data_IF_267296425174
#
_entry.id   IF_267296425174
#
_cell.length_a   1.000
_cell.length_b   1.000
_cell.length_c   1.000
_cell.angle_alpha   90.00
_cell.angle_beta   90.00
_cell.angle_gamma   90.00
#
_symmetry.space_group_name_H-M   'P 1'
#
loop_
_entity.id
_entity.type
_entity.pdbx_description
1 polymer ?
#
# COMPACT_ATOMS: atom_id res chain seq x y z
N UNK A 1 34.60 -80.40 95.70
CA UNK A 1 35.65 -79.59 95.14
C UNK A 1 34.27 -79.06 94.15
N UNK A 2 34.14 -77.70 94.16
CA UNK A 2 33.47 -76.99 94.03
C UNK A 2 33.72 -76.28 92.28
N UNK A 3 32.86 -76.39 91.18
CA UNK A 3 32.88 -75.64 89.98
C UNK A 3 31.45 -74.92 89.69
N UNK A 4 31.17 -74.69 90.43
CA UNK A 4 29.60 -73.77 89.14
C UNK A 4 30.47 -72.96 88.31
N UNK A 5 29.78 -72.93 86.95
CA UNK A 5 29.05 -71.56 86.69
C UNK A 5 28.65 -71.75 84.81
N UNK A 6 27.42 -71.07 84.89
CA UNK A 6 26.63 -70.53 83.63
C UNK A 6 26.42 -71.56 82.42
N UNK A 7 25.35 -72.26 82.56
CA UNK A 7 24.75 -72.33 81.22
C UNK A 7 24.10 -70.52 80.45
N UNK A 8 24.99 -70.11 79.33
CA UNK A 8 24.84 -69.00 78.58
C UNK A 8 23.52 -69.48 77.96
N UNK A 9 21.87 -69.29 78.36
CA UNK A 9 21.10 -69.37 77.72
C UNK A 9 21.29 -67.94 76.35
N UNK A 10 21.71 -68.61 75.04
CA UNK A 10 21.69 -67.76 74.10
C UNK A 10 20.34 -66.68 73.27
N UNK A 11 20.20 -65.87 73.63
CA UNK A 11 19.11 -64.93 73.38
C UNK A 11 18.52 -64.71 71.92
N UNK A 12 18.06 -65.38 70.92
CA UNK A 12 17.70 -65.48 69.77
C UNK A 12 17.09 -64.57 69.24
N UNK A 13 17.80 -63.54 69.16
CA UNK A 13 17.59 -61.68 68.61
C UNK A 13 16.87 -62.28 67.25
N UNK A 14 15.31 -61.82 67.21
CA UNK A 14 14.77 -62.14 66.11
C UNK A 14 15.32 -61.42 65.03
N UNK A 15 16.46 -61.75 63.81
CA UNK A 15 16.60 -61.19 62.79
C UNK A 15 15.34 -61.04 62.23
N UNK A 16 15.44 -59.25 61.96
CA UNK A 16 14.82 -58.51 60.89
C UNK A 16 14.64 -59.23 59.96
N UNK A 17 13.27 -59.92 58.93
CA UNK A 17 13.13 -60.69 57.77
C UNK A 17 13.80 -59.79 56.51
N UNK A 18 14.92 -60.27 56.00
CA UNK A 18 15.45 -59.88 54.98
C UNK A 18 14.50 -58.45 53.47
N UNK A 19 13.36 -59.04 54.00
CA UNK A 19 12.23 -58.55 53.07
C UNK A 19 11.82 -57.18 53.72
N UNK A 20 11.92 -57.00 54.88
CA UNK A 20 11.36 -55.38 55.97
C UNK A 20 12.70 -54.55 55.62
N UNK A 21 14.14 -55.25 55.74
CA UNK A 21 15.72 -54.68 55.33
C UNK A 21 15.27 -53.99 54.37
N UNK A 22 15.24 -55.02 53.15
CA UNK A 22 15.05 -54.28 51.78
C UNK A 22 14.17 -53.08 52.01
N UNK A 23 12.99 -53.09 52.53
CA UNK A 23 11.96 -51.89 52.32
C UNK A 23 12.59 -50.68 53.05
N UNK A 24 13.12 -51.27 54.25
CA UNK A 24 13.80 -49.98 54.59
C UNK A 24 14.87 -49.01 54.29
N UNK A 25 15.88 -50.04 53.80
CA UNK A 25 16.93 -49.66 52.67
C UNK A 25 16.51 -49.00 51.53
N UNK A 26 15.11 -49.38 50.59
CA UNK A 26 14.56 -48.63 50.02
C UNK A 26 14.11 -47.34 50.28
N UNK A 27 13.19 -47.34 51.57
CA UNK A 27 12.86 -45.81 52.20
C UNK A 27 14.00 -44.93 52.36
N UNK A 28 14.79 -45.25 53.06
CA UNK A 28 15.88 -44.47 53.12
C UNK A 28 16.84 -43.95 51.50
N UNK A 29 16.97 -44.33 50.57
CA UNK A 29 17.08 -43.84 49.28
C UNK A 29 16.08 -43.29 48.84
N UNK A 30 14.77 -43.50 48.60
CA UNK A 30 14.15 -42.73 48.51
C UNK A 30 13.84 -41.02 49.16
N UNK A 31 13.81 -41.69 50.90
CA UNK A 31 14.11 -40.18 51.51
C UNK A 31 15.02 -39.45 50.99
N UNK A 32 16.16 -39.90 50.50
CA UNK A 32 17.26 -39.53 50.34
C UNK A 32 17.52 -38.41 49.27
N UNK A 33 17.00 -39.31 48.19
CA UNK A 33 16.37 -38.33 46.89
C UNK A 33 15.45 -37.08 46.90
N UNK A 34 14.88 -37.94 47.91
CA UNK A 34 13.10 -36.73 48.13
C UNK A 34 14.13 -34.89 48.67
N UNK A 35 15.03 -35.70 49.58
CA UNK A 35 15.72 -34.58 50.56
C UNK A 35 16.80 -34.01 49.74
N UNK A 36 17.59 -34.60 48.61
CA UNK A 36 18.24 -33.80 47.47
C UNK A 36 17.36 -32.94 46.72
N UNK A 37 16.43 -33.47 45.91
CA UNK A 37 15.66 -32.71 45.00
C UNK A 37 15.14 -31.64 45.99
N UNK A 38 14.59 -31.40 47.10
CA UNK A 38 14.21 -30.60 47.55
C UNK A 38 15.23 -29.61 48.16
N UNK A 39 16.92 -29.58 48.20
CA UNK A 39 17.76 -28.84 48.42
C UNK A 39 17.76 -28.28 47.04
N UNK A 40 18.19 -29.21 46.00
CA UNK A 40 18.47 -28.69 44.59
C UNK A 40 17.53 -27.76 44.30
N UNK A 41 16.10 -27.77 44.58
CA UNK A 41 15.11 -27.02 44.52
C UNK A 41 15.07 -25.79 45.47
N UNK A 42 15.59 -25.45 46.50
CA UNK A 42 15.59 -24.33 47.42
C UNK A 42 16.58 -23.57 47.06
N UNK A 43 17.61 -24.44 46.31
CA UNK A 43 19.19 -23.46 45.91
C UNK A 43 18.84 -23.26 44.87
N UNK A 44 17.90 -23.46 43.70
CA UNK A 44 17.41 -23.07 42.26
C UNK A 44 16.64 -21.37 42.64
N UNK A 45 15.43 -21.80 43.46
CA UNK A 45 14.91 -20.78 43.27
C UNK A 45 15.26 -19.18 44.63
N UNK A 46 16.24 -19.71 45.46
CA UNK A 46 17.33 -18.72 46.27
C UNK A 46 18.30 -18.32 44.90
N UNK A 47 18.73 -18.82 44.09
CA UNK A 47 19.81 -17.97 43.06
C UNK A 47 19.47 -17.68 42.16
N UNK A 48 17.65 -17.60 41.74
CA UNK A 48 16.88 -17.01 40.89
C UNK A 48 16.34 -15.48 41.48
N UNK A 49 16.12 -15.88 43.15
CA UNK A 49 16.06 -14.36 43.49
C UNK A 49 17.16 -13.72 43.55
N UNK A 50 18.55 -13.69 44.29
CA UNK A 50 19.72 -13.74 44.42
C UNK A 50 20.30 -12.97 42.95
N UNK A 51 19.93 -13.18 41.90
CA UNK A 51 20.46 -13.15 40.53
C UNK A 51 19.79 -12.02 40.35
N UNK A 52 18.04 -11.88 40.08
CA UNK A 52 17.01 -11.12 39.98
C UNK A 52 17.35 -9.32 40.68
N UNK A 53 17.62 -9.57 41.77
CA UNK A 53 17.48 -8.70 43.03
C UNK A 53 18.87 -7.90 42.53
N UNK A 54 20.04 -8.72 42.11
CA UNK A 54 21.12 -8.45 41.92
C UNK A 54 21.66 -7.79 40.30
N UNK A 55 20.19 -7.37 39.65
CA UNK A 55 19.94 -7.11 37.55
C UNK A 55 20.43 -8.50 36.78
N UNK A 56 20.79 -9.55 37.63
CA UNK A 56 21.43 -10.47 36.73
C UNK A 56 20.20 -11.25 36.35
N UNK A 57 19.56 -10.70 35.48
CA UNK A 57 18.18 -10.59 34.92
C UNK A 57 18.34 -12.18 33.54
N UNK A 58 19.46 -11.77 32.95
CA UNK A 58 19.75 -12.92 31.90
C UNK A 58 20.27 -14.19 33.02
N UNK A 59 20.69 -14.57 33.89
CA UNK A 59 20.68 -15.37 34.81
C UNK A 59 20.09 -15.97 35.16
N UNK A 60 19.03 -14.90 35.89
CA UNK A 60 17.75 -15.78 36.75
C UNK A 60 17.04 -16.17 35.53
N UNK A 61 17.01 -15.86 34.26
CA UNK A 61 16.21 -16.10 33.00
C UNK A 61 16.60 -17.39 32.49
N UNK A 62 17.89 -18.04 32.59
CA UNK A 62 18.48 -19.05 32.25
C UNK A 62 17.98 -20.18 33.05
N UNK A 63 18.24 -20.06 35.06
CA UNK A 63 17.95 -20.95 36.01
C UNK A 63 16.49 -21.03 35.72
N UNK A 64 15.52 -20.60 34.90
CA UNK A 64 14.14 -20.74 34.66
C UNK A 64 14.06 -21.72 33.17
N UNK A 65 15.00 -21.75 32.38
CA UNK A 65 14.93 -21.75 30.94
C UNK A 65 15.32 -23.30 30.79
N UNK A 66 16.60 -23.57 31.80
CA UNK A 66 17.19 -24.76 31.81
C UNK A 66 16.32 -26.08 32.83
N UNK A 67 14.81 -25.72 32.38
CA UNK A 67 14.17 -26.78 33.20
C UNK A 67 13.40 -27.44 31.70
N UNK A 68 14.57 -27.82 30.70
CA UNK A 68 14.16 -29.58 30.26
C UNK A 68 14.04 -30.48 31.04
N UNK A 69 14.95 -30.27 32.20
CA UNK A 69 15.02 -32.06 33.09
C UNK A 69 13.86 -31.29 34.02
N UNK A 70 13.26 -30.59 34.42
CA UNK A 70 11.94 -30.67 35.63
C UNK A 70 10.52 -31.88 35.21
N UNK A 71 10.55 -32.65 36.42
CA UNK A 71 9.02 -33.40 36.32
C UNK A 71 7.95 -31.78 36.27
N UNK A 72 6.95 -32.56 36.28
CA UNK A 72 5.69 -31.52 36.00
C UNK A 72 5.38 -30.80 37.35
N UNK A 73 5.83 -31.80 38.85
CA UNK A 73 5.19 -31.31 39.97
C UNK A 73 6.50 -29.80 39.80
N UNK A 74 7.65 -30.65 39.59
CA UNK A 74 8.58 -29.28 40.21
C UNK A 74 8.17 -28.29 39.53
N UNK A 75 8.08 -28.16 38.08
CA UNK A 75 7.64 -26.98 37.15
C UNK A 75 6.80 -26.20 37.79
N UNK A 76 5.45 -26.73 38.26
CA UNK A 76 4.56 -26.47 38.55
C UNK A 76 4.65 -25.39 40.04
N UNK A 77 5.56 -26.00 41.32
CA UNK A 77 6.44 -25.54 42.05
C UNK A 77 6.97 -23.90 42.01
N UNK A 78 8.15 -24.35 40.91
CA UNK A 78 8.90 -22.84 40.46
C UNK A 78 8.25 -21.99 40.06
N UNK A 79 6.85 -22.33 39.10
CA UNK A 79 5.87 -21.61 38.44
C UNK A 79 5.75 -20.44 39.87
N UNK A 80 4.72 -21.09 40.45
CA UNK A 80 4.04 -20.62 41.78
C UNK A 80 5.14 -20.01 42.55
N UNK A 81 6.32 -20.34 43.05
CA UNK A 81 6.86 -19.72 43.92
C UNK A 81 7.46 -18.79 43.63
N UNK A 82 8.20 -18.62 42.31
CA UNK A 82 8.39 -17.82 41.62
C UNK A 82 7.39 -16.37 41.07
N UNK A 83 6.52 -16.66 40.79
CA UNK A 83 5.31 -15.88 40.70
C UNK A 83 4.91 -14.77 41.79
N UNK A 84 5.10 -15.96 43.19
CA UNK A 84 4.64 -15.61 44.79
C UNK A 84 5.60 -14.69 44.96
N UNK A 85 7.06 -15.03 44.83
CA UNK A 85 8.56 -13.87 44.99
C UNK A 85 8.11 -12.58 44.21
N UNK A 86 8.00 -12.68 43.03
CA UNK A 86 7.36 -11.37 41.78
C UNK A 86 6.64 -10.66 42.31
N UNK A 87 5.21 -11.68 42.74
CA UNK A 87 4.34 -10.45 43.36
C UNK A 87 4.76 -9.98 44.58
N UNK A 88 5.53 -10.39 45.92
CA UNK A 88 6.28 -9.56 46.73
C UNK A 88 6.84 -8.77 46.24
N UNK A 89 7.87 -8.73 45.14
CA UNK A 89 8.88 -7.58 44.90
C UNK A 89 8.33 -6.75 44.21
N UNK A 90 7.01 -6.98 43.68
CA UNK A 90 5.99 -5.70 42.94
C UNK A 90 5.91 -4.34 44.37
N UNK A 91 5.32 -5.33 44.84
CA UNK A 91 4.89 -4.15 46.51
C UNK A 91 6.23 -3.84 46.99
N UNK A 92 7.13 -4.45 46.97
CA UNK A 92 8.23 -4.12 47.84
C UNK A 92 8.89 -3.01 47.37
N UNK A 93 8.70 -3.07 45.56
CA UNK A 93 9.41 -1.74 44.76
C UNK A 93 8.48 -0.74 44.80
N UNK A 94 7.24 -0.97 44.87
CA UNK A 94 6.41 0.90 45.07
C UNK A 94 6.05 1.25 46.46
N UNK A 95 6.82 -0.24 47.72
CA UNK A 95 6.81 0.71 48.59
C UNK A 95 8.46 1.53 49.08
N UNK A 96 9.31 0.98 48.67
CA UNK A 96 10.52 1.75 47.95
C UNK A 96 10.85 2.80 47.36
N UNK A 97 9.88 2.69 46.44
CA UNK A 97 9.68 4.29 45.68
C UNK A 97 9.19 5.58 46.21
N UNK A 98 7.94 5.36 46.76
CA UNK A 98 7.09 6.04 47.97
C UNK A 98 8.10 6.32 49.24
N UNK A 99 9.00 5.73 49.34
CA UNK A 99 10.08 5.61 50.41
C UNK A 99 11.74 6.76 49.77
N UNK A 100 11.37 6.53 48.67
CA UNK A 100 13.04 6.91 47.70
C UNK A 100 13.76 6.29 48.08
N UNK A 101 13.80 4.75 48.69
CA UNK A 101 14.92 4.05 48.56
C UNK A 101 15.57 3.92 47.56
N UNK A 102 14.78 3.88 46.26
CA UNK A 102 14.90 3.06 44.87
C UNK A 102 14.57 4.60 43.73
N UNK A 103 15.24 4.13 42.68
CA UNK A 103 15.02 5.33 41.08
C UNK A 103 13.86 4.90 40.75
N UNK A 104 13.10 5.94 40.37
CA UNK A 104 11.88 5.17 39.20
C UNK A 104 12.52 4.17 38.00
N UNK A 105 13.66 4.90 37.75
CA UNK A 105 13.97 4.02 36.22
C UNK A 105 14.46 2.46 36.29
N UNK A 106 14.68 2.49 37.86
CA UNK A 106 15.51 0.82 38.32
C UNK A 106 14.05 0.48 38.77
N UNK A 107 13.17 0.67 39.11
CA UNK A 107 11.80 0.27 39.48
C UNK A 107 11.06 -0.31 38.07
N UNK A 108 11.49 0.70 37.12
CA UNK A 108 10.64 0.20 35.61
C UNK A 108 11.21 -1.10 35.19
N UNK A 109 12.54 -0.84 35.20
CA UNK A 109 13.23 -2.11 34.83
C UNK A 109 12.89 -3.42 35.43
N UNK A 110 12.91 -3.47 36.51
CA UNK A 110 12.80 -4.42 37.65
C UNK A 110 11.25 -5.08 37.01
N UNK A 111 10.20 -3.73 37.10
CA UNK A 111 8.60 -4.44 36.87
C UNK A 111 8.35 -4.69 35.37
N UNK A 112 9.82 -4.25 34.39
CA UNK A 112 9.56 -4.71 33.00
C UNK A 112 10.08 -6.37 32.38
N UNK A 113 11.74 -6.44 33.55
CA UNK A 113 11.57 -7.68 33.15
C UNK A 113 10.35 -8.68 34.35
N UNK A 114 9.86 -8.48 34.95
CA UNK A 114 8.54 -9.07 35.55
C UNK A 114 7.47 -9.45 34.80
N UNK A 115 7.14 -8.14 33.78
CA UNK A 115 6.40 -8.77 32.61
C UNK A 115 6.92 -9.80 32.17
N UNK A 116 8.23 -9.70 31.76
CA UNK A 116 8.78 -11.07 30.57
C UNK A 116 8.71 -12.18 31.04
N UNK A 117 8.67 -12.38 32.17
CA UNK A 117 8.40 -13.98 33.02
C UNK A 117 6.74 -14.27 32.48
N UNK A 118 6.09 -13.46 32.38
CA UNK A 118 4.63 -13.90 32.17
C UNK A 118 3.76 -14.75 33.40
N UNK A 119 4.45 -14.85 34.62
CA UNK A 119 4.29 -15.57 35.80
C UNK A 119 3.00 -14.48 36.97
N UNK A 120 2.86 -13.42 36.83
CA UNK A 120 2.08 -12.79 37.32
C UNK A 120 0.95 -11.33 36.88
N UNK A 121 0.27 -11.31 37.25
CA UNK A 121 -1.72 -11.00 36.35
C UNK A 121 -0.95 -9.29 36.54
N UNK A 122 -1.09 -8.96 34.54
CA UNK A 122 -0.86 -7.43 34.30
C UNK A 122 -1.31 -6.83 34.92
N UNK A 123 -2.46 -6.66 35.56
CA UNK A 123 -2.94 -5.20 35.73
C UNK A 123 -2.12 -5.18 37.35
N UNK A 124 -2.65 -5.93 37.85
CA UNK A 124 -1.71 -5.42 39.16
C UNK A 124 0.06 -5.09 38.84
N UNK A 125 0.61 -5.38 37.87
CA UNK A 125 2.07 -4.72 37.36
C UNK A 125 1.71 -3.67 36.85
N UNK A 126 0.58 -3.39 35.91
CA UNK A 126 0.37 -1.85 34.96
C UNK A 126 0.06 -1.28 36.51
N UNK A 127 -0.87 -1.41 37.44
CA UNK A 127 -0.91 -0.60 38.53
C UNK A 127 -0.08 0.00 39.39
N UNK A 128 1.11 -1.09 39.71
CA UNK A 128 1.93 -0.55 40.32
C UNK A 128 3.69 0.38 39.57
N UNK A 129 3.08 -0.06 38.11
CA UNK A 129 4.33 0.83 37.47
C UNK A 129 3.52 1.93 37.05
N UNK A 130 1.94 2.56 36.04
CA UNK A 130 1.63 3.78 36.01
C UNK A 130 1.52 4.78 36.86
N UNK A 131 1.46 4.51 37.84
CA UNK A 131 1.76 5.22 39.22
C UNK A 131 3.18 6.12 39.33
N UNK A 132 4.07 5.32 37.94
CA UNK A 132 5.39 6.34 38.34
C UNK A 132 5.32 7.55 37.28
N UNK A 133 5.63 8.55 37.92
CA UNK A 133 5.51 10.32 37.15
C UNK A 133 6.31 9.80 36.00
N UNK A 134 7.57 8.95 36.05
CA UNK A 134 8.77 9.60 34.98
C UNK A 134 8.13 8.50 33.42
N UNK A 135 7.04 7.90 33.80
CA UNK A 135 5.80 7.45 32.11
C UNK A 135 4.74 7.78 31.86
N UNK A 136 4.16 8.79 32.44
CA UNK A 136 2.85 9.44 32.48
C UNK A 136 2.75 9.94 30.54
N UNK A 137 3.86 10.53 30.42
CA UNK A 137 3.65 11.04 28.91
C UNK A 137 3.77 9.84 27.99
N UNK A 138 4.74 8.83 28.38
CA UNK A 138 4.44 7.68 27.79
C UNK A 138 3.09 7.07 27.66
N UNK A 139 2.70 6.40 28.61
CA UNK A 139 1.43 5.74 28.89
C UNK A 139 0.56 6.83 27.83
N UNK A 140 0.37 8.03 28.25
CA UNK A 140 -0.61 9.10 27.38
C UNK A 140 -0.36 8.91 25.95
N UNK A 141 0.87 8.60 25.38
CA UNK A 141 1.59 8.72 23.96
C UNK A 141 0.64 7.09 23.13
N UNK A 142 1.07 6.48 24.13
CA UNK A 142 0.61 5.10 23.99
C UNK A 142 -1.23 4.97 23.59
N UNK A 143 -1.76 5.20 24.70
CA UNK A 143 -3.39 5.31 24.46
C UNK A 143 -3.54 6.53 23.48
N UNK A 144 -2.91 7.47 23.02
CA UNK A 144 -3.25 8.51 22.05
C UNK A 144 -3.02 7.78 20.52
N UNK A 145 -1.95 6.60 20.58
CA UNK A 145 -1.34 5.81 19.86
C UNK A 145 -2.58 4.95 19.11
N UNK A 146 -3.03 4.54 20.64
CA UNK A 146 -3.96 3.18 20.14
C UNK A 146 -5.18 3.74 19.66
N UNK A 147 -5.50 4.84 19.90
CA UNK A 147 -6.97 5.74 19.87
C UNK A 147 -7.00 6.41 18.26
N UNK A 148 -5.83 6.89 18.06
CA UNK A 148 -5.60 7.21 16.63
C UNK A 148 -5.27 6.01 15.45
N UNK A 149 -4.86 5.15 15.79
CA UNK A 149 -4.91 3.60 15.02
C UNK A 149 -6.22 2.91 14.42
N UNK A 150 -7.13 2.89 15.40
CA UNK A 150 -8.54 2.76 16.01
C UNK A 150 -9.26 3.69 14.97
N UNK A 151 -8.89 5.03 14.82
CA UNK A 151 -9.25 5.59 14.30
C UNK A 151 -9.34 5.84 12.78
N UNK A 152 -8.09 4.94 12.22
CA UNK A 152 -7.94 5.24 10.96
C UNK A 152 -6.64 6.18 10.63
N UNK A 153 -6.42 6.98 11.45
CA UNK A 153 -5.33 7.94 11.40
C UNK A 153 -4.14 7.54 12.16
N UNK A 154 -3.11 7.03 11.13
CA UNK A 154 -2.27 6.07 11.07
C UNK A 154 -0.82 7.43 11.17
N UNK A 155 -0.82 8.57 10.55
CA UNK A 155 0.25 9.53 10.31
C UNK A 155 0.36 9.83 12.04
N UNK A 156 -0.60 10.23 12.63
CA UNK A 156 -1.14 10.42 14.02
C UNK A 156 -0.45 9.02 15.22
N UNK A 157 -0.93 8.44 14.72
CA UNK A 157 -0.78 7.33 15.30
C UNK A 157 0.98 6.75 15.61
N UNK A 158 1.63 6.84 14.61
CA UNK A 158 3.07 6.32 14.17
C UNK A 158 3.67 7.96 15.27
N UNK A 159 3.01 9.08 14.74
CA UNK A 159 4.19 10.08 15.80
C UNK A 159 3.42 9.48 17.65
N UNK A 160 2.73 9.51 17.62
CA UNK A 160 2.70 9.11 19.13
C UNK A 160 3.63 7.59 19.74
N UNK A 161 3.07 6.72 19.15
CA UNK A 161 4.16 5.43 19.02
C UNK A 161 5.78 5.68 19.05
N UNK A 162 6.27 6.27 17.87
CA UNK A 162 7.37 6.59 18.52
C UNK A 162 8.19 7.51 19.53
N UNK A 163 7.24 7.89 20.51
CA UNK A 163 7.37 8.89 21.83
C UNK A 163 7.36 7.71 23.18
N UNK A 164 6.49 6.34 22.91
CA UNK A 164 6.35 5.86 23.86
C UNK A 164 7.96 5.63 24.25
N UNK A 165 7.97 5.39 25.50
CA UNK A 165 9.77 4.98 26.11
C UNK A 165 9.66 3.91 26.26
N UNK A 166 11.29 3.31 26.24
CA UNK A 166 11.68 1.98 26.17
C UNK A 166 11.29 1.63 27.68
N UNK A 167 11.01 2.55 28.90
CA UNK A 167 10.90 2.10 30.17
C UNK A 167 9.46 1.47 30.44
N UNK A 168 8.47 2.08 29.53
CA UNK A 168 6.93 1.41 29.75
C UNK A 168 6.45 0.32 29.26
N UNK A 169 5.91 -0.75 30.17
CA UNK A 169 5.33 -1.89 29.93
C UNK A 169 4.24 -2.59 28.75
N UNK A 170 4.63 -1.09 28.16
CA UNK A 170 3.19 -1.07 27.16
C UNK A 170 4.16 -0.86 25.20
N UNK A 171 5.87 -0.76 25.95
CA UNK A 171 6.89 -0.49 24.40
C UNK A 171 6.73 -1.51 23.80
N UNK A 172 6.79 -2.89 24.06
CA UNK A 172 6.71 -3.59 22.91
C UNK A 172 5.56 -3.94 22.14
N UNK A 173 4.25 -3.83 22.39
CA UNK A 173 2.89 -3.71 21.64
C UNK A 173 2.86 -2.47 21.24
N UNK A 174 3.58 -1.09 21.52
CA UNK A 174 3.46 0.61 20.84
C UNK A 174 4.43 -0.02 19.41
N UNK A 175 5.31 -1.01 19.70
CA UNK A 175 6.35 -1.18 18.53
C UNK A 175 5.59 -2.15 17.43
N UNK A 176 5.25 -3.04 17.78
CA UNK A 176 4.17 -3.75 17.08
C UNK A 176 2.67 -2.71 15.83
N UNK A 177 2.18 -2.27 17.20
CA UNK A 177 1.20 -1.09 16.67
C UNK A 177 1.81 -0.14 15.65
N UNK A 178 3.19 0.31 15.99
CA UNK A 178 3.92 1.29 14.84
C UNK A 178 3.94 0.93 13.65
N UNK A 179 4.22 -0.67 13.72
CA UNK A 179 4.58 -1.15 12.24
C UNK A 179 3.75 -1.54 11.32
N UNK A 180 2.36 -1.94 12.34
CA UNK A 180 0.87 -2.14 11.32
C UNK A 180 0.38 -0.79 10.88
N UNK A 181 0.64 0.68 11.86
CA UNK A 181 0.42 2.45 11.23
C UNK A 181 0.98 2.29 10.25
N UNK A 182 2.34 2.05 9.65
CA UNK A 182 3.59 2.24 8.78
C UNK A 182 2.69 1.81 7.63
N UNK A 183 2.46 0.13 7.55
CA UNK A 183 1.98 -0.66 6.84
C UNK A 183 0.61 -0.37 6.46
N UNK A 184 -0.37 0.65 7.18
CA UNK A 184 -1.77 0.66 6.84
C UNK A 184 -1.51 2.15 6.08
N UNK A 185 -1.00 2.84 6.43
CA UNK A 185 -0.61 3.61 5.85
C UNK A 185 0.31 3.71 4.55
N UNK A 186 1.22 3.21 4.15
CA UNK A 186 1.84 2.85 2.98
C UNK A 186 0.63 2.25 1.68
N UNK A 187 -0.51 1.24 2.61
CA UNK A 187 -1.39 0.90 1.56
C UNK A 187 -2.32 1.64 1.06
N UNK A 188 -2.71 2.50 1.88
CA UNK A 188 -3.75 3.39 1.60
C UNK A 188 -2.96 5.14 0.88
N UNK A 189 -1.67 4.99 0.66
CA UNK A 189 -1.03 6.18 0.38
C UNK A 189 -0.58 5.29 -1.16
N UNK A 190 -0.42 4.36 -1.70
CA UNK A 190 -0.41 3.54 -2.55
C UNK A 190 -1.75 3.64 -3.72
N UNK A 191 -2.74 3.31 -3.10
CA UNK A 191 -3.97 3.03 -3.24
C UNK A 191 -4.44 4.50 -4.03
N UNK A 192 -4.10 5.51 -3.34
CA UNK A 192 -4.25 6.43 -4.00
C UNK A 192 -3.30 7.46 -4.47
N UNK A 193 -2.10 6.89 -4.84
CA UNK A 193 -1.22 6.91 -6.46
C UNK A 193 -1.76 6.20 -7.54
N UNK A 194 -2.28 4.98 -6.94
CA UNK A 194 -2.44 4.58 -8.23
C UNK A 194 -3.62 5.30 -8.85
N UNK A 195 -4.52 5.42 -8.20
CA UNK A 195 -5.50 6.69 -8.63
C UNK A 195 -5.36 7.94 -9.32
N UNK A 196 -4.39 8.94 -8.61
CA UNK A 196 -3.62 9.44 -9.70
C UNK A 196 -3.13 9.28 -10.84
N UNK A 197 -2.76 8.16 -10.97
CA UNK A 197 -1.54 7.37 -12.35
C UNK A 197 -2.18 7.45 -12.96
N UNK A 198 -3.86 6.56 -12.99
CA UNK A 198 -4.92 6.20 -13.55
C UNK A 198 -5.22 7.48 -13.97
N UNK A 199 -5.22 8.47 -13.69
CA UNK A 199 -5.90 9.79 -14.49
C UNK A 199 -4.42 10.94 -14.96
N UNK A 200 -3.17 10.10 -15.34
CA UNK A 200 -2.79 11.34 -15.70
C UNK A 200 -2.04 12.35 -14.55
N UNK A 201 -2.36 12.05 -13.39
CA UNK A 201 -1.90 13.16 -12.37
C UNK A 201 -0.40 12.88 -11.98
N UNK A 202 0.59 12.24 -12.53
CA UNK A 202 1.53 11.78 -12.00
C UNK A 202 2.55 12.52 -10.79
N UNK A 203 2.76 14.14 -11.23
CA UNK A 203 3.45 14.96 -10.37
C UNK A 203 2.69 15.19 -9.01
N UNK A 204 1.48 14.80 -8.97
CA UNK A 204 0.48 14.78 -7.59
C UNK A 204 0.75 13.34 -6.70
N UNK A 205 0.79 12.30 -7.44
CA UNK A 205 1.32 11.11 -6.72
C UNK A 205 2.57 11.33 -6.50
N UNK A 206 3.63 11.48 -6.88
CA UNK A 206 4.67 12.15 -6.53
C UNK A 206 5.13 13.07 -5.34
N UNK A 207 4.09 14.39 -5.08
CA UNK A 207 3.97 15.18 -4.39
C UNK A 207 3.97 14.20 -2.85
N UNK A 208 2.39 13.29 -3.04
CA UNK A 208 2.01 12.86 -2.01
C UNK A 208 3.01 11.48 -1.50
N UNK A 209 3.57 11.13 -2.23
CA UNK A 209 4.62 9.55 -1.72
C UNK A 209 5.55 10.80 -0.75
N UNK A 210 6.32 12.21 -1.33
CA UNK A 210 7.33 12.87 -0.53
C UNK A 210 6.84 13.33 0.62
N UNK A 211 5.42 13.75 0.94
CA UNK A 211 5.21 14.82 2.13
C UNK A 211 4.84 13.48 3.23
N UNK A 212 4.97 12.32 2.73
CA UNK A 212 4.89 11.37 4.08
C UNK A 212 6.31 10.57 4.29
N UNK A 213 7.66 10.93 3.79
CA UNK A 213 8.79 10.43 3.74
C UNK A 213 9.16 10.76 5.32
N UNK A 214 9.01 11.76 6.12
CA UNK A 214 9.64 11.34 7.42
C UNK A 214 8.91 9.92 8.23
N UNK A 215 7.23 9.63 7.95
CA UNK A 215 6.89 9.19 8.43
C UNK A 215 7.21 7.53 8.23
N UNK A 216 7.04 7.11 7.20
CA UNK A 216 7.61 6.01 6.40
C UNK A 216 9.00 5.53 6.25
N UNK A 217 10.00 7.03 6.13
CA UNK A 217 11.75 6.62 6.64
C UNK A 217 12.11 6.24 5.22
N UNK A 218 13.06 5.35 4.87
CA UNK A 218 13.61 4.64 4.13
C UNK A 218 13.21 3.31 3.58
N UNK A 219 11.99 2.94 3.58
CA UNK A 219 11.11 2.31 3.16
C UNK A 219 11.05 1.60 1.42
N UNK A 220 11.42 0.15 1.36
CA UNK A 220 11.95 -0.18 0.05
C UNK A 220 10.41 -0.80 -0.39
N UNK A 221 9.26 -0.27 -0.62
CA UNK A 221 8.58 -0.70 -1.04
C UNK A 221 8.42 0.69 -1.42
N UNK A 222 8.60 2.23 -0.83
CA UNK A 222 8.11 3.33 -1.04
C UNK A 222 9.30 3.37 -2.30
N UNK A 223 10.29 3.63 -1.91
CA UNK A 223 11.18 3.34 -3.38
C UNK A 223 10.42 2.92 -4.77
N UNK A 224 10.40 1.37 -4.19
CA UNK A 224 9.91 1.10 -5.69
C UNK A 224 8.61 1.91 -6.18
N UNK A 225 7.97 2.01 -4.95
CA UNK A 225 6.36 2.83 -5.90
C UNK A 225 7.36 4.03 -6.43
N UNK A 226 7.79 4.93 -6.40
CA UNK A 226 8.52 5.73 -6.68
C UNK A 226 9.13 5.79 -8.27
N UNK A 227 9.75 4.83 -8.15
CA UNK A 227 10.48 4.36 -9.06
C UNK A 227 9.47 3.97 -10.49
N UNK A 228 8.32 2.98 -10.21
CA UNK A 228 6.95 3.01 -10.66
C UNK A 228 6.85 4.44 -11.70
N UNK A 229 6.15 5.25 -10.23
CA UNK A 229 5.21 6.60 -10.86
C UNK A 229 6.26 7.20 -12.16
N UNK A 230 7.33 7.21 -12.08
CA UNK A 230 8.90 7.60 -12.48
C UNK A 230 8.59 7.68 -14.03
N UNK A 231 8.39 6.32 -14.43
CA UNK A 231 8.91 5.23 -15.30
C UNK A 231 7.32 5.36 -16.00
N UNK A 232 6.16 5.19 -15.54
CA UNK A 232 4.89 5.56 -16.25
C UNK A 232 4.81 7.03 -16.51
N UNK A 233 4.95 8.35 -15.64
CA UNK A 233 5.21 9.60 -16.36
C UNK A 233 6.42 9.60 -17.24
N UNK A 234 7.00 9.00 -17.65
CA UNK A 234 8.49 8.85 -18.87
C UNK A 234 7.77 8.59 -20.18
N UNK A 235 6.98 7.55 -19.84
CA UNK A 235 6.08 6.54 -20.90
C UNK A 235 4.86 7.54 -21.45
N UNK A 236 4.67 8.08 -20.39
CA UNK A 236 3.23 9.45 -20.68
C UNK A 236 3.88 10.58 -21.57
N UNK A 237 4.95 10.81 -21.00
CA UNK A 237 5.88 12.37 -21.68
C UNK A 237 5.88 11.44 -23.29
N UNK A 238 6.71 10.88 -23.57
CA UNK A 238 7.18 10.13 -24.77
C UNK A 238 6.06 10.00 -25.91
N UNK A 239 5.25 9.18 -25.77
CA UNK A 239 3.99 8.95 -26.38
C UNK A 239 3.46 10.45 -26.59
N UNK A 240 2.99 11.15 -25.94
CA UNK A 240 2.73 12.72 -26.34
C UNK A 240 3.64 13.74 -27.18
N UNK A 241 4.94 13.26 -27.03
CA UNK A 241 6.15 13.67 -27.98
C UNK A 241 6.05 13.36 -29.24
N UNK A 242 6.38 12.28 -29.45
CA UNK A 242 5.73 11.11 -30.77
C UNK A 242 4.64 11.53 -31.75
N UNK A 243 3.25 11.89 -31.05
CA UNK A 243 2.19 12.22 -31.20
C UNK A 243 2.27 13.65 -31.77
N UNK A 244 3.09 14.29 -30.90
CA UNK A 244 2.92 15.73 -31.73
C UNK A 244 4.07 15.94 -32.67
N UNK A 245 4.80 15.26 -32.24
CA UNK A 245 6.15 15.33 -33.75
C UNK A 245 5.16 14.61 -34.74
N UNK A 246 4.39 13.44 -34.95
CA UNK A 246 3.75 13.03 -35.98
C UNK A 246 2.87 13.78 -36.41
N UNK A 247 1.66 15.15 -35.43
CA UNK A 247 1.17 15.47 -36.12
C UNK A 247 1.50 16.84 -36.84
N UNK A 248 3.20 17.32 -36.37
CA UNK A 248 3.69 18.31 -36.84
C UNK A 248 4.38 18.12 -38.75
N UNK A 249 4.84 16.54 -38.79
CA UNK A 249 5.17 15.71 -40.02
C UNK A 249 4.19 15.91 -40.38
N UNK A 250 2.94 16.00 -40.40
CA UNK A 250 1.50 14.97 -41.24
C UNK A 250 1.50 16.56 -41.41
N UNK A 251 1.38 17.66 -40.90
CA UNK A 251 1.02 19.20 -41.52
C UNK A 251 2.38 19.71 -42.66
N UNK A 252 3.38 19.17 -42.44
CA UNK A 252 4.28 19.87 -42.73
C UNK A 252 4.42 19.05 -44.43
N UNK A 253 4.47 17.72 -44.06
CA UNK A 253 4.88 16.92 -45.67
C UNK A 253 3.15 16.64 -46.17
N UNK A 254 3.28 16.78 -47.61
CA UNK A 254 2.32 16.30 -48.06
C UNK A 254 1.77 14.82 -48.01
N UNK A 255 0.28 14.49 -47.79
CA UNK A 255 -0.13 13.04 -47.47
C UNK A 255 0.04 12.49 -48.80
N UNK A 256 0.47 11.50 -49.09
CA UNK A 256 0.33 10.66 -50.52
C UNK A 256 -0.12 8.82 -49.86
N UNK A 257 -0.43 8.21 -50.65
CA UNK A 257 -0.56 6.76 -50.69
C UNK A 257 0.79 6.08 -50.18
N UNK A 258 2.26 6.73 -50.82
CA UNK A 258 3.41 6.39 -50.47
C UNK A 258 3.91 6.52 -49.72
N UNK A 259 3.64 7.84 -48.60
CA UNK A 259 4.51 8.20 -47.37
C UNK A 259 3.55 8.66 -46.11
N UNK A 260 2.11 7.71 -46.76
CA UNK A 260 0.84 7.87 -45.24
C UNK A 260 1.38 6.96 -43.83
N UNK A 261 2.26 5.88 -44.19
CA UNK A 261 2.50 4.73 -43.37
C UNK A 261 3.65 4.97 -43.00
N UNK A 262 4.51 6.07 -43.18
CA UNK A 262 5.43 6.38 -42.70
C UNK A 262 5.69 7.75 -41.64
N UNK A 263 4.30 8.19 -41.41
CA UNK A 263 4.44 9.57 -41.14
C UNK A 263 3.78 9.48 -39.72
N UNK A 264 3.36 8.10 -38.83
CA UNK A 264 2.71 7.92 -37.72
C UNK A 264 2.08 8.08 -37.20
N UNK A 265 0.77 8.80 -37.95
CA UNK A 265 -0.35 9.53 -37.64
C UNK A 265 -1.26 8.49 -36.95
N UNK A 266 -1.81 8.77 -35.73
CA UNK A 266 -2.35 8.33 -35.00
C UNK A 266 -3.92 8.67 -34.99
N UNK A 267 -4.82 7.55 -34.89
CA UNK A 267 -6.22 8.04 -34.42
C UNK A 267 -6.99 6.93 -33.66
N UNK A 268 -7.94 7.73 -32.89
CA UNK A 268 -8.36 6.77 -32.11
C UNK A 268 -9.42 5.90 -32.46
N UNK A 269 -9.97 5.87 -33.78
CA UNK A 269 -10.49 4.58 -34.37
C UNK A 269 -9.63 3.70 -35.57
N UNK A 270 -10.75 3.32 -36.05
CA UNK A 270 -9.99 2.78 -37.57
C UNK A 270 -10.13 3.46 -38.22
N UNK A 271 -10.31 4.87 -38.33
CA UNK A 271 -10.20 5.52 -40.13
C UNK A 271 -9.24 7.24 -39.36
N UNK A 272 -8.89 7.29 -40.94
CA UNK A 272 -7.95 8.51 -41.05
C UNK A 272 -9.00 9.69 -41.89
N UNK A 273 -8.87 10.67 -42.07
CA UNK A 273 -8.96 11.11 -43.15
C UNK A 273 -8.27 13.14 -43.10
N UNK A 274 -7.70 12.71 -44.60
CA UNK A 274 -7.11 13.41 -45.14
C UNK A 274 -7.54 14.39 -46.41
N UNK A 275 -7.65 15.53 -46.23
CA UNK A 275 -8.11 16.46 -46.87
C UNK A 275 -6.95 17.15 -47.45
N UNK A 276 -7.02 17.11 -48.56
CA UNK A 276 -6.02 18.24 -49.29
C UNK A 276 -6.88 19.47 -50.20
N UNK A 277 -6.49 20.29 -49.56
CA UNK A 277 -6.70 22.09 -50.27
C UNK A 277 -6.23 22.06 -51.47
N UNK A 278 -4.65 22.01 -51.57
CA UNK A 278 -4.67 21.96 -53.19
C UNK A 278 -5.10 20.92 -54.02
N UNK A 279 -5.17 19.85 -53.81
CA UNK A 279 -6.01 19.09 -54.91
C UNK A 279 -7.73 19.06 -54.75
N UNK A 280 -7.89 19.49 -53.91
CA UNK A 280 -9.66 19.38 -53.64
C UNK A 280 -10.46 18.27 -53.43
N UNK A 281 -9.28 17.34 -52.17
CA UNK A 281 -10.05 15.79 -52.30
C UNK A 281 -10.02 15.56 -51.16
N UNK A 282 -10.79 14.55 -50.92
CA UNK A 282 -10.74 13.98 -49.14
C UNK A 282 -10.42 12.03 -49.51
N UNK A 283 -9.66 11.98 -48.71
CA UNK A 283 -8.87 10.94 -48.93
C UNK A 283 -9.17 10.37 -47.66
N UNK A 284 -10.20 9.27 -47.39
CA UNK A 284 -10.67 8.57 -46.37
C UNK A 284 -9.57 7.10 -46.21
N UNK A 285 -8.72 6.85 -45.05
CA UNK A 285 -7.92 5.51 -44.90
C UNK A 285 -8.40 4.68 -43.94
N UNK A 286 -8.73 3.31 -43.83
CA UNK A 286 -9.14 2.56 -43.06
C UNK A 286 -7.64 1.68 -42.55
N UNK A 287 -7.81 1.34 -41.21
CA UNK A 287 -6.61 1.18 -40.66
C UNK A 287 -6.01 1.41 -39.29
N UNK A 288 -4.31 1.27 -38.82
CA UNK A 288 -4.00 2.06 -37.64
C UNK A 288 -2.44 2.36 -37.93
N UNK A 289 -2.07 3.40 -37.18
CA UNK A 289 -1.03 3.82 -37.38
C UNK A 289 0.05 3.43 -38.28
N UNK A 290 1.02 3.54 -39.34
CA UNK A 290 2.04 2.94 -40.58
C UNK A 290 1.27 1.64 -40.72
N UNK A 291 -0.25 1.46 -40.88
CA UNK A 291 -1.26 0.12 -41.63
C UNK A 291 -2.04 0.99 -42.07
N UNK A 292 -2.46 2.01 -42.79
CA UNK A 292 -3.47 2.86 -43.34
C UNK A 292 -3.44 2.48 -44.64
N UNK A 293 -4.38 2.06 -45.26
CA UNK A 293 -5.41 1.72 -46.72
C UNK A 293 -6.43 2.61 -46.84
N UNK A 294 -6.22 3.38 -48.36
CA UNK A 294 -6.91 3.92 -48.74
C UNK A 294 -7.96 3.36 -49.38
N UNK A 295 -9.72 3.63 -48.81
CA UNK A 295 -10.88 3.17 -48.69
C UNK A 295 -11.80 4.14 -49.44
N UNK A 296 -11.70 4.97 -49.55
CA UNK A 296 -12.25 6.45 -50.28
C UNK A 296 -11.44 7.31 -51.11
N UNK A 297 -11.94 8.29 -51.77
CA UNK A 297 -11.47 9.42 -52.40
C UNK A 297 -12.81 10.05 -52.57
N UNK A 298 -13.00 11.31 -52.32
CA UNK A 298 -14.04 12.20 -52.49
C UNK A 298 -13.67 13.29 -53.16
N UNK A 299 -14.28 13.81 -54.27
CA UNK A 299 -13.90 15.50 -55.02
C UNK A 299 -14.47 16.22 -53.61
N UNK A 300 -13.97 17.14 -53.23
CA UNK A 300 -14.66 18.23 -52.23
C UNK A 300 -14.12 19.89 -52.74
N UNK A 301 -15.19 20.68 -52.33
CA UNK A 301 -15.08 22.27 -52.34
C UNK A 301 -14.80 22.83 -51.16
N UNK A 302 -13.29 23.53 -50.59
CA UNK A 302 -13.44 24.00 -49.44
C UNK A 302 -13.53 25.58 -49.80
N UNK A 303 -13.14 25.68 -48.37
CA UNK A 303 -13.26 27.30 -47.85
C UNK A 303 -12.39 28.47 -49.74
N UNK A 304 -13.18 29.28 -49.77
CA UNK A 304 -12.50 30.71 -51.18
C UNK A 304 -11.88 31.59 -49.85
N UNK A 305 -10.90 31.86 -50.57
CA UNK A 305 -9.87 33.14 -50.59
C UNK A 305 -10.28 33.92 -49.41
N UNK A 306 -10.21 34.45 -48.07
CA UNK A 306 -10.65 34.98 -47.01
C UNK A 306 -11.95 34.81 -46.26
N UNK A 307 -12.21 33.43 -46.19
CA UNK A 307 -13.14 32.17 -45.87
C UNK A 307 -12.21 30.92 -45.88
N UNK A 308 -11.36 30.87 -45.84
CA UNK A 308 -10.39 29.73 -46.05
C UNK A 308 -10.83 28.50 -44.82
N UNK A 309 -11.09 27.30 -45.67
CA UNK A 309 -10.69 26.18 -44.66
C UNK A 309 -9.37 26.13 -43.78
N UNK A 310 -9.65 26.38 -42.53
CA UNK A 310 -8.12 26.24 -41.83
C UNK A 310 -7.33 24.78 -41.90
N UNK A 311 -6.18 24.68 -42.47
CA UNK A 311 -5.75 23.61 -41.87
C UNK A 311 -4.54 23.29 -40.64
N UNK A 312 -4.98 22.36 -40.18
CA UNK A 312 -4.88 21.60 -39.29
C UNK A 312 -5.13 20.42 -38.91
N UNK A 313 -4.95 19.51 -37.87
CA UNK A 313 -4.85 18.26 -37.24
C UNK A 313 -6.46 18.43 -36.24
N UNK A 314 -7.24 17.78 -36.44
CA UNK A 314 -8.74 17.72 -36.04
C UNK A 314 -9.30 16.43 -35.48
N UNK A 315 -10.09 16.09 -35.19
CA UNK A 315 -11.10 14.69 -34.70
C UNK A 315 -12.60 15.22 -35.19
N UNK A 316 -13.36 14.11 -35.49
CA UNK A 316 -14.73 14.33 -35.95
C UNK A 316 -15.36 14.30 -34.90
N UNK A 317 -16.35 15.67 -34.50
CA UNK A 317 -16.84 15.71 -33.60
C UNK A 317 -18.40 15.78 -33.38
N UNK A 318 -19.75 16.42 -33.64
CA UNK A 318 -20.79 16.25 -33.78
C UNK A 318 -21.04 16.01 -34.99
N UNK A 319 -22.48 15.76 -35.17
CA UNK A 319 -22.99 15.35 -36.64
C UNK A 319 -24.80 15.88 -36.62
N UNK A 320 -25.15 15.71 -37.45
CA UNK A 320 -26.51 16.40 -37.83
C UNK A 320 -27.01 16.03 -39.19
N UNK A 321 -28.51 15.97 -39.88
CA UNK A 321 -29.05 15.35 -40.78
C UNK A 321 -29.17 16.45 -41.87
N UNK A 322 -28.80 17.82 -41.14
CA UNK A 322 -29.09 18.58 -41.67
C UNK A 322 -28.77 20.15 -40.74
N UNK A 323 -28.62 21.31 -41.33
CA UNK A 323 -28.64 22.31 -41.15
C UNK A 323 -28.59 23.70 -42.08
N UNK A 324 -29.01 24.83 -41.58
CA UNK A 324 -29.11 25.88 -42.63
C UNK A 324 -28.65 27.45 -42.33
N UNK A 325 -27.71 28.36 -42.64
CA UNK A 325 -27.46 29.45 -41.92
C UNK A 325 -27.84 30.65 -42.44
N UNK A 326 -28.46 31.33 -41.91
CA UNK A 326 -29.42 32.23 -41.99
C UNK A 326 -28.50 33.68 -43.02
N UNK A 327 -27.42 33.55 -42.55
CA UNK A 327 -26.14 34.74 -43.04
C UNK A 327 -26.37 34.63 -44.60
N UNK A 328 -25.32 32.97 -44.54
CA UNK A 328 -25.49 32.80 -46.21
C UNK A 328 -26.37 32.45 -47.29
N UNK A 329 -27.55 32.43 -46.62
CA UNK A 329 -28.75 31.24 -46.92
C UNK A 329 -28.93 30.26 -47.66
N UNK A 330 -27.81 29.64 -47.09
CA UNK A 330 -27.42 28.16 -47.41
C UNK A 330 -27.56 26.97 -46.54
N UNK A 331 -28.50 26.02 -46.31
CA UNK A 331 -28.44 24.86 -45.81
C UNK A 331 -27.11 23.81 -46.18
N UNK A 332 -26.78 22.79 -45.43
CA UNK A 332 -26.19 21.42 -46.13
C UNK A 332 -26.93 20.10 -45.28
N UNK A 333 -27.22 18.90 -45.77
CA UNK A 333 -27.51 17.46 -45.53
C UNK A 333 -26.09 16.94 -44.88
N UNK A 334 -25.89 16.05 -43.84
CA UNK A 334 -25.30 15.31 -43.32
C UNK A 334 -24.07 15.55 -42.78
N UNK A 335 -24.05 16.74 -42.28
CA UNK A 335 -23.30 17.60 -41.92
C UNK A 335 -22.31 16.91 -40.47
N UNK A 336 -20.94 16.71 -40.95
CA UNK A 336 -20.05 16.20 -40.06
C UNK A 336 -19.46 17.07 -39.15
N UNK A 337 -18.95 17.53 -38.15
CA UNK A 337 -18.64 18.64 -37.67
C UNK A 337 -16.80 18.58 -37.58
N UNK A 338 -16.28 19.32 -37.73
CA UNK A 338 -14.69 18.95 -37.77
C UNK A 338 -14.40 20.55 -36.63
N UNK A 339 -14.04 22.07 -36.23
CA UNK A 339 -13.67 22.33 -35.38
C UNK A 339 -15.06 23.61 -35.62
N UNK A 340 -15.47 24.20 -34.42
CA UNK A 340 -16.38 25.46 -34.57
C UNK A 340 -17.26 25.42 -35.24
N UNK A 341 -17.77 26.23 -36.33
CA UNK A 341 -18.88 26.11 -37.47
C UNK A 341 -18.15 25.64 -38.34
N UNK A 342 -17.13 25.37 -38.65
CA UNK A 342 -16.70 24.38 -39.90
C UNK A 342 -16.80 22.82 -39.87
N UNK A 343 -17.57 22.34 -40.84
CA UNK A 343 -18.46 21.23 -40.80
C UNK A 343 -18.13 20.68 -42.57
N UNK A 344 -17.88 18.88 -42.55
CA UNK A 344 -17.95 18.20 -43.59
C UNK A 344 -19.50 18.62 -43.73
N UNK A 345 -19.95 18.55 -45.14
CA UNK A 345 -21.71 18.95 -45.75
C UNK A 345 -21.65 18.29 -47.00
N UNK A 346 -23.09 18.23 -47.56
CA UNK A 346 -23.56 18.07 -48.74
C UNK A 346 -23.22 19.00 -49.66
N UNK A 347 -23.34 19.69 -51.08
CA UNK A 347 -23.31 20.47 -51.74
C UNK A 347 -24.78 22.18 -50.74
N UNK A 348 -24.36 22.64 -51.37
CA UNK A 348 -25.72 23.66 -50.75
C UNK A 348 -27.01 23.60 -51.30
N UNK A 349 -27.72 23.75 -50.58
CA UNK A 349 -29.23 23.92 -50.46
C UNK A 349 -30.18 24.91 -50.06
N UNK A 350 -31.30 25.25 -50.44
CA UNK A 350 -31.99 26.29 -49.72
C UNK A 350 -32.66 25.99 -48.70
N UNK A 351 -33.49 26.46 -47.81
CA UNK A 351 -34.11 26.48 -47.14
C UNK A 351 -35.32 25.43 -46.92
N UNK A 352 -35.95 25.09 -48.54
CA UNK A 352 -36.75 24.29 -48.68
C UNK A 352 -36.31 22.44 -48.52
N UNK A 353 -34.58 22.13 -48.60
CA UNK A 353 -34.04 21.35 -48.54
C UNK A 353 -33.91 20.18 -49.80
N UNK A 354 -34.60 20.89 -50.79
CA UNK A 354 -34.62 20.17 -51.85
C UNK A 354 -34.05 20.85 -52.97
N UNK A 355 -33.95 22.25 -53.38
CA UNK A 355 -33.05 22.89 -54.41
C UNK A 355 -32.03 23.10 -53.62
N UNK A 356 -30.92 22.70 -54.71
CA UNK A 356 -29.52 22.65 -54.73
C UNK A 356 -29.28 24.16 -55.09
N UNK A 357 -28.82 24.78 -54.49
CA UNK A 357 -27.76 26.04 -54.79
C UNK A 357 -26.91 26.74 -55.70
N UNK A 358 -26.00 25.08 -55.42
CA UNK A 358 -24.81 25.62 -56.19
C UNK A 358 -23.85 24.01 -56.11
N UNK A 359 -23.68 23.80 -57.62
CA UNK A 359 -23.36 22.56 -57.69
C UNK A 359 -21.57 22.26 -57.89
N UNK A 360 -20.78 23.69 -57.83
CA UNK A 360 -19.28 23.38 -57.78
C UNK A 360 -19.12 22.60 -56.96
N UNK A 361 -18.26 21.76 -57.85
CA UNK A 361 -17.07 20.89 -56.84
C UNK A 361 -15.69 21.04 -57.49
N UNK A 362 -14.62 20.31 -56.90
CA UNK A 362 -13.49 20.30 -57.06
C UNK A 362 -12.61 21.72 -57.05
N UNK A 363 -13.21 22.87 -56.59
CA UNK A 363 -12.69 23.84 -56.32
C UNK A 363 -12.86 24.43 -55.21
N UNK A 364 -12.08 26.32 -54.28
CA UNK A 364 -12.50 26.17 -53.48
C UNK A 364 -14.08 27.04 -53.54
N UNK A 365 -15.12 27.10 -52.65
CA UNK A 365 -16.62 27.89 -53.43
C UNK A 365 -17.26 27.93 -52.13
N UNK A 366 -16.77 27.46 -51.02
CA UNK A 366 -17.71 27.57 -49.50
C UNK A 366 -17.05 28.78 -48.46
N UNK A 367 -17.79 28.71 -47.72
CA UNK A 367 -17.55 29.99 -46.43
C UNK A 367 -16.77 29.38 -45.65
N UNK A 368 -15.75 28.37 -45.81
CA UNK A 368 -14.66 27.77 -44.38
C UNK A 368 -15.40 26.20 -44.80
N UNK A 369 -16.36 25.79 -45.15
CA UNK A 369 -16.77 24.15 -44.80
C UNK A 369 -16.07 23.52 -45.61
N UNK A 370 -16.12 21.98 -45.77
CA UNK A 370 -15.83 20.79 -47.10
C UNK A 370 -17.25 20.67 -47.26
N UNK A 371 -17.39 21.22 -48.92
CA UNK A 371 -18.43 20.65 -49.70
C UNK A 371 -17.95 19.24 -49.88
N UNK A 372 -19.09 18.34 -50.16
CA UNK A 372 -18.76 17.15 -50.97
C UNK A 372 -20.35 16.76 -51.51
N UNK A 373 -20.33 15.56 -52.37
CA UNK A 373 -21.61 15.03 -53.04
C UNK A 373 -22.63 14.80 -51.15
N UNK A 374 -23.36 14.98 -52.00
CA UNK A 374 -24.48 14.23 -50.96
C UNK A 374 -24.46 13.17 -50.47
N UNK A 375 -24.20 11.75 -51.59
CA UNK A 375 -23.91 10.67 -51.15
C UNK A 375 -22.20 10.59 -50.28
N UNK A 376 -21.39 11.42 -50.86
CA UNK A 376 -19.94 11.24 -50.22
C UNK A 376 -20.10 11.90 -48.49
N UNK A 377 -21.04 12.96 -48.83
CA UNK A 377 -21.39 13.41 -47.19
C UNK A 377 -21.83 12.04 -46.28
N UNK A 378 -23.17 11.57 -47.18
CA UNK A 378 -23.71 10.90 -46.39
C UNK A 378 -22.83 9.17 -45.29
N UNK A 379 -21.54 8.86 -46.96
CA UNK A 379 -20.61 8.10 -45.97
C UNK A 379 -19.89 8.03 -45.16
N UNK A 380 -19.99 9.40 -44.98
CA UNK A 380 -18.73 10.25 -44.04
C UNK A 380 -19.60 10.05 -42.75
N UNK A 381 -20.47 10.65 -43.19
CA UNK A 381 -22.28 11.02 -41.43
C UNK A 381 -21.95 9.34 -40.83
N UNK A 382 -22.21 8.31 -41.81
CA UNK A 382 -22.79 7.34 -41.28
C UNK A 382 -21.25 5.94 -40.77
N UNK A 383 -20.40 6.42 -41.82
CA UNK A 383 -19.38 5.51 -41.65
C UNK A 383 -18.10 5.62 -40.65
N UNK A 384 -17.90 6.81 -40.09
CA UNK A 384 -16.76 7.97 -39.53
C UNK A 384 -17.57 7.57 -38.27
N UNK A 385 -17.06 6.75 -37.90
CA UNK A 385 -16.95 7.49 -35.84
C UNK A 385 -15.82 8.67 -35.43
N UNK A 386 -17.31 9.12 -34.33
CA UNK A 386 -16.28 10.20 -33.52
C UNK A 386 -15.30 10.05 -33.30
N UNK A 387 -13.99 10.98 -33.19
CA UNK A 387 -12.61 10.73 -32.19
C UNK A 387 -11.93 10.11 -33.53
N UNK A 388 -12.35 10.18 -35.11
CA UNK A 388 -11.47 9.68 -36.06
C UNK A 388 -10.60 10.85 -36.40
N UNK A 389 -9.25 10.57 -36.82
CA UNK A 389 -8.43 11.98 -36.70
C UNK A 389 -8.56 12.48 -38.44
N UNK A 390 -8.51 13.67 -38.59
CA UNK A 390 -8.42 14.56 -39.88
C UNK A 390 -7.27 15.40 -40.02
N UNK A 391 -6.56 15.14 -41.18
CA UNK A 391 -6.03 16.28 -41.12
C UNK A 391 -5.84 17.35 -42.85
N UNK A 392 -5.89 18.20 -42.38
CA UNK A 392 -6.50 19.43 -43.16
C UNK A 392 -5.40 19.87 -44.03
N UNK A 393 -4.80 20.04 -45.39
CA UNK A 393 -3.64 20.53 -45.90
C UNK A 393 -3.97 20.72 -47.46
#
# INVERSE_FOLDING_TARGET
MSINTFYYKKSKTKKLPKRIMCVLALLIVLSSSCFYELYSYNKLLNNFKSDFDNYKFSEANNLLITKQNFNPFKLSMISHDVSKYLRTKINTLSDEIQDKKISSENALIQFKEIKRYNLVNDDDLHKASDSIDLIQDSIKNYNSGINSFNNGQYPEAISFFKKVSALDLNYTDSLIYLDESKSKLKDNLFAYCDNLISNDYYSEAMSKISDNNDLLGDDIDVKEKIADIKEKQQEYLDKNSAIAEASSRALTTNITSKNINTLNIESSTPYLINVSLQDQKTYVYKGKADKWQLVKTFPCSTGISGEDTPPGSFTIKERGDWFFSEEYQEGGKYWTQITGDILFHSVPFAKDKTTVLDYTMNKPSSHGCIRLSIDDAKWIFTNIPRESKIIIK
#
